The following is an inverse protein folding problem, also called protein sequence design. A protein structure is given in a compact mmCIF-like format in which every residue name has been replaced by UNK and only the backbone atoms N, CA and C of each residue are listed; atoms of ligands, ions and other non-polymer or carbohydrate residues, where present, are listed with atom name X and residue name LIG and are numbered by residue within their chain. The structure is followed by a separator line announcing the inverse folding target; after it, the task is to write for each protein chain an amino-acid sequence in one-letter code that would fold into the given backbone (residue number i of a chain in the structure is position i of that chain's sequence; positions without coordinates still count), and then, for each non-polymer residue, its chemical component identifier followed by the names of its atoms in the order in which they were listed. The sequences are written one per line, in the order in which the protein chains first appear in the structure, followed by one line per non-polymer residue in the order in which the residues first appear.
data_IF_237781820299
#
_entry.id   IF_237781820299
#
_cell.length_a   1.000
_cell.length_b   1.000
_cell.length_c   1.000
_cell.angle_alpha   90.00
_cell.angle_beta   90.00
_cell.angle_gamma   90.00
#
_symmetry.space_group_name_H-M   'P 1'
#
loop_
_entity.id
_entity.type
_entity.pdbx_description
1 polymer ?
#
# COMPACT_ATOMS: atom_id res chain seq x y z
N UNK A 1 6.58 13.47 5.27
CA UNK A 1 5.85 12.98 6.71
C UNK A 1 5.13 11.37 6.83
N UNK A 2 4.84 10.69 7.25
CA UNK A 2 4.54 9.73 7.13
C UNK A 2 3.17 9.48 8.48
N UNK A 3 1.55 9.70 7.93
CA UNK A 3 0.27 9.18 8.72
C UNK A 3 0.03 8.17 8.89
N UNK A 4 0.01 7.12 9.76
CA UNK A 4 -0.55 5.86 10.42
C UNK A 4 -1.94 5.61 10.55
N UNK A 5 -2.60 5.18 9.78
CA UNK A 5 -4.32 4.64 10.68
C UNK A 5 -3.68 2.60 11.20
N UNK A 6 -4.31 2.71 11.96
CA UNK A 6 -4.79 0.93 12.38
C UNK A 6 -5.89 0.96 13.00
N UNK A 7 -6.78 -0.14 12.93
CA UNK A 7 -8.08 -0.13 13.53
C UNK A 7 -7.99 -0.14 15.32
N UNK A 8 -6.91 -0.71 15.60
CA UNK A 8 -6.59 -0.78 17.49
C UNK A 8 -5.85 0.18 17.75
N UNK A 9 -6.18 0.82 18.71
CA UNK A 9 -5.53 2.27 18.97
C UNK A 9 -3.98 1.66 19.84
N UNK A 10 -4.03 0.44 20.39
CA UNK A 10 -2.74 -0.62 20.83
C UNK A 10 -1.39 -0.20 19.36
N UNK A 11 -2.07 -0.66 17.95
CA UNK A 11 -0.71 -1.03 16.96
C UNK A 11 -0.58 0.75 17.11
N UNK A 12 -1.56 1.39 16.65
CA UNK A 12 -1.36 3.16 16.57
C UNK A 12 -0.20 3.85 17.46
N UNK A 13 -0.38 3.07 18.76
CA UNK A 13 0.71 3.81 19.78
C UNK A 13 1.52 3.30 19.73
N UNK A 14 1.87 1.72 19.43
CA UNK A 14 3.36 1.16 19.20
C UNK A 14 3.74 1.72 17.89
N UNK A 15 3.16 2.07 16.45
CA UNK A 15 3.34 2.18 15.42
C UNK A 15 4.31 4.00 15.67
N UNK A 16 3.94 4.97 16.36
CA UNK A 16 4.13 5.88 17.26
C UNK A 16 5.78 5.88 17.94
N UNK A 17 5.12 4.80 18.89
CA UNK A 17 6.62 4.69 19.80
C UNK A 17 7.45 4.03 19.38
N UNK A 18 7.55 3.52 17.93
CA UNK A 18 8.61 2.85 17.48
C UNK A 18 9.61 3.90 16.43
N UNK A 19 8.97 4.82 16.06
CA UNK A 19 8.86 5.74 15.12
C UNK A 19 9.11 6.07 14.01
N UNK A 20 7.80 4.61 13.64
CA UNK A 20 7.84 4.25 12.00
C UNK A 20 6.88 5.69 11.43
N UNK A 21 6.23 5.94 11.84
CA UNK A 21 5.11 7.13 11.56
C UNK A 21 5.70 8.79 12.23
N UNK A 22 5.26 9.74 11.65
CA UNK A 22 5.31 10.80 12.13
C UNK A 22 4.06 10.86 13.30
N UNK A 23 2.61 10.70 12.51
CA UNK A 23 1.54 11.15 13.15
C UNK A 23 0.40 9.91 13.41
N UNK A 24 -0.44 9.39 14.18
CA UNK A 24 -1.56 8.66 13.80
C UNK A 24 -2.52 9.55 14.01
N UNK A 25 -3.47 9.23 12.85
CA UNK A 25 -4.43 9.60 12.57
C UNK A 25 -6.09 8.70 13.28
N UNK A 26 -6.87 9.23 13.54
CA UNK A 26 -8.16 8.32 13.89
C UNK A 26 -9.17 8.03 13.50
N UNK A 27 -8.47 8.18 12.38
CA UNK A 27 -9.72 7.13 11.22
C UNK A 27 -8.71 6.97 9.62
N UNK A 28 -8.89 6.23 8.59
CA UNK A 28 -8.62 5.86 7.59
C UNK A 28 -8.53 7.08 6.60
N UNK A 29 -10.25 7.50 6.71
CA UNK A 29 -10.34 8.82 5.98
C UNK A 29 -9.10 10.16 6.28
N UNK A 30 -9.08 10.33 7.44
CA UNK A 30 -8.10 11.26 8.16
C UNK A 30 -6.67 11.01 7.53
N UNK A 31 -6.34 10.48 7.90
CA UNK A 31 -4.91 9.23 7.48
C UNK A 31 -4.58 9.70 6.33
N UNK A 32 -5.43 9.85 5.05
CA UNK A 32 -5.20 9.69 3.68
C UNK A 32 -5.43 11.73 2.93
N UNK A 33 -5.47 12.21 4.16
CA UNK A 33 -6.27 13.68 3.55
C UNK A 33 -4.66 13.96 3.28
N UNK A 34 -4.42 15.11 1.70
CA UNK A 34 -3.27 15.51 1.86
C UNK A 34 -2.02 14.32 1.30
N UNK A 35 -2.09 13.09 0.97
CA UNK A 35 -0.91 12.38 0.96
C UNK A 35 -0.75 12.33 -0.33
N UNK A 36 0.39 11.95 -0.94
CA UNK A 36 0.82 11.72 -2.11
C UNK A 36 1.07 10.58 -2.46
N UNK A 37 0.80 9.16 -1.61
CA UNK A 37 0.93 8.09 -2.05
C UNK A 37 0.43 7.84 -0.48
N UNK A 38 -0.25 6.73 -0.56
CA UNK A 38 -1.44 5.26 -0.12
C UNK A 38 -1.29 4.24 -0.14
N UNK A 39 -0.18 3.43 0.81
CA UNK A 39 -0.24 2.51 0.91
C UNK A 39 -1.14 1.10 1.84
N UNK A 40 -1.54 0.29 1.29
CA UNK A 40 -2.92 -0.46 2.27
C UNK A 40 -2.21 -1.54 2.51
N UNK A 41 -1.49 -1.97 4.19
CA UNK A 41 -1.06 -2.92 4.69
C UNK A 41 -2.13 -3.52 5.41
N UNK A 42 -3.12 -3.31 5.42
CA UNK A 42 -4.08 -4.75 6.38
C UNK A 42 -4.14 -5.74 5.60
N UNK A 43 -5.31 -6.51 5.87
CA UNK A 43 -5.71 -7.79 5.48
C UNK A 43 -6.36 -7.51 4.34
N UNK A 44 -6.35 -8.50 3.27
CA UNK A 44 -7.00 -7.92 1.85
C UNK A 44 -8.15 -8.19 2.26
N UNK A 45 -9.38 -8.54 2.95
CA UNK A 45 -10.17 -8.78 3.26
C UNK A 45 -10.93 -7.30 3.78
N UNK A 46 -9.91 -6.56 4.65
CA UNK A 46 -10.79 -5.03 4.30
C UNK A 46 -10.58 -3.64 3.25
N UNK A 47 -9.99 -4.38 2.30
CA UNK A 47 -9.66 -3.44 1.09
C UNK A 47 -10.91 -2.70 0.99
N UNK A 48 -11.57 -3.55 0.42
CA UNK A 48 -13.37 -3.03 -0.10
C UNK A 48 -13.33 -1.88 0.39
N UNK A 49 -13.93 -2.20 2.23
CA UNK A 49 -14.68 -1.28 2.93
C UNK A 49 -13.27 0.07 3.60
N UNK A 50 -12.18 -0.46 3.55
CA UNK A 50 -10.62 1.01 3.31
C UNK A 50 -11.17 1.83 2.34
N UNK A 51 -11.17 1.15 1.21
CA UNK A 51 -11.34 2.01 0.27
C UNK A 51 -12.21 2.68 0.09
N UNK A 52 -13.54 2.36 0.04
CA UNK A 52 -14.70 2.62 -0.33
C UNK A 52 -14.55 4.42 0.98
N UNK A 53 -13.95 3.69 2.16
CA UNK A 53 -14.00 4.99 3.48
C UNK A 53 -12.84 6.16 2.64
N UNK A 54 -11.87 5.76 2.07
CA UNK A 54 -10.94 6.41 1.54
C UNK A 54 -11.00 7.54 0.36
N UNK A 55 -11.88 7.33 -0.21
CA UNK A 55 -11.73 7.36 -1.77
C UNK A 55 -12.40 8.98 -1.75
N UNK A 56 -13.13 9.28 -0.81
CA UNK A 56 -13.93 10.49 -0.86
C UNK A 56 -12.55 11.95 -0.26
N UNK A 57 -11.62 11.68 0.09
CA UNK A 57 -10.74 11.69 0.76
C UNK A 57 -8.94 12.07 -0.19
N UNK A 58 -9.18 11.14 -0.98
CA UNK A 58 -8.16 11.05 -1.86
C UNK A 58 -7.90 12.17 -2.26
N UNK A 59 -6.73 12.72 -2.35
CA UNK A 59 -5.83 13.47 -3.32
C UNK A 59 -5.55 13.89 -4.71
N UNK A 60 -6.11 14.31 -5.53
CA UNK A 60 -5.94 14.95 -7.30
C UNK A 60 -4.34 14.30 -7.50
N UNK A 61 -4.04 13.48 -8.15
CA UNK A 61 -2.61 12.83 -7.97
C UNK A 61 -1.91 12.04 -7.24
N UNK A 62 -2.80 11.73 -6.58
CA UNK A 62 -1.91 10.86 -5.32
C UNK A 62 -2.40 9.49 -5.60
N UNK A 63 -0.99 8.44 -5.25
CA UNK A 63 -1.36 6.63 -5.85
C UNK A 63 -1.70 6.12 -4.60
N UNK A 64 -2.35 5.63 -4.92
CA UNK A 64 -2.98 4.20 -3.73
C UNK A 64 -2.30 3.26 -4.40
N UNK A 65 -1.43 2.26 -3.45
CA UNK A 65 -1.12 0.94 -3.96
C UNK A 65 -1.54 0.32 -2.63
N UNK A 66 -0.99 -1.12 -2.50
CA UNK A 66 -1.25 -1.80 -1.42
C UNK A 66 0.57 -2.64 -0.91
N UNK A 67 0.62 -3.84 -0.40
CA UNK A 67 0.83 -5.12 -0.32
C UNK A 67 0.57 -6.20 -0.05
N UNK A 68 -0.77 -6.33 -0.47
CA UNK A 68 -2.01 -7.76 -0.10
C UNK A 68 -1.10 -8.98 -1.26
N UNK A 69 -1.28 -9.97 -0.96
CA UNK A 69 -0.43 -11.01 -1.02
C UNK A 69 -1.19 -11.53 -2.63
N UNK A 70 -2.19 -10.79 -2.91
CA UNK A 70 -3.82 -11.67 -4.26
C UNK A 70 -3.75 -10.37 -5.10
N UNK A 71 -3.34 -10.46 -5.96
CA UNK A 71 -3.46 -9.11 -6.79
C UNK A 71 -4.84 -9.32 -7.39
N UNK A 72 -5.43 -10.05 -7.87
CA UNK A 72 -7.05 -10.23 -8.70
C UNK A 72 -8.00 -9.71 -7.42
N UNK A 73 -7.83 -9.94 -6.11
CA UNK A 73 -8.49 -9.50 -4.78
C UNK A 73 -8.53 -8.57 -4.75
N UNK A 74 -7.34 -7.90 -5.14
CA UNK A 74 -7.25 -6.21 -4.78
C UNK A 74 -7.29 -5.04 -6.03
N UNK A 75 -7.48 -6.06 -7.52
CA UNK A 75 -7.88 -4.76 -8.71
C UNK A 75 -9.08 -5.13 -8.65
N UNK A 76 -9.86 -6.49 -7.90
CA UNK A 76 -11.28 -6.54 -8.11
C UNK A 76 -12.10 -5.34 -6.90
N UNK A 77 -11.14 -5.19 -5.52
CA UNK A 77 -12.09 -4.62 -4.27
C UNK A 77 -11.34 -3.31 -3.65
N UNK A 78 -10.47 -2.86 -4.57
CA UNK A 78 -9.84 -1.56 -4.65
C UNK A 78 -10.24 -1.13 -6.09
N UNK A 79 -9.76 -1.07 -7.18
CA UNK A 79 -10.06 -0.72 -8.24
C UNK A 79 -11.33 0.04 -8.81
N UNK A 80 -12.51 -0.38 -8.60
CA UNK A 80 -13.91 0.00 -8.90
C UNK A 80 -13.97 1.25 -7.81
N UNK A 81 -13.45 1.74 -6.57
CA UNK A 81 -13.46 3.08 -5.60
C UNK A 81 -12.79 3.65 -5.98
N UNK A 82 -11.37 3.57 -6.74
CA UNK A 82 -10.46 4.50 -7.00
C UNK A 82 -10.72 5.94 -7.57
N UNK A 83 -11.03 7.22 -7.08
CA UNK A 83 -11.82 8.01 -8.06
C UNK A 83 -10.99 8.68 -9.30
N UNK A 84 -11.64 8.90 -9.95
CA UNK A 84 -10.86 10.02 -11.19
C UNK A 84 -10.03 10.68 -10.37
N UNK A 85 -8.54 10.85 -11.59
CA UNK A 85 -7.35 11.52 -11.17
C UNK A 85 -6.47 11.40 -10.20
N UNK A 86 -6.83 9.92 -9.36
CA UNK A 86 -6.08 9.15 -8.54
C UNK A 86 -5.72 7.84 -9.10
N UNK A 87 -4.44 7.55 -8.68
CA UNK A 87 -3.58 6.99 -9.55
C UNK A 87 -3.46 5.48 -8.81
N UNK A 88 -3.62 4.55 -9.43
CA UNK A 88 -3.90 3.20 -8.92
C UNK A 88 -2.90 1.87 -9.34
N UNK A 89 -1.69 1.55 -8.71
CA UNK A 89 -0.91 0.35 -8.76
C UNK A 89 -0.23 -0.15 -7.62
N UNK A 90 -1.81 -1.33 -8.04
CA UNK A 90 -1.18 -2.70 -7.14
C UNK A 90 0.42 -2.95 -6.55
N UNK A 91 0.60 -3.73 -5.50
CA UNK A 91 2.42 -3.84 -5.60
C UNK A 91 2.21 -5.51 -5.03
N UNK A 92 3.02 -6.23 -4.50
CA UNK A 92 3.41 -7.44 -3.32
C UNK A 92 5.08 -7.44 -3.29
N UNK A 93 5.50 -6.71 -1.77
CA UNK A 93 6.37 -7.35 -1.41
C UNK A 93 6.68 -8.62 -1.26
N UNK A 94 7.46 -9.58 -1.85
CA UNK A 94 7.51 -10.84 -1.28
C UNK A 94 8.40 -10.93 -0.31
N UNK A 95 8.16 -10.24 0.53
CA UNK A 95 8.72 -10.21 2.22
C UNK A 95 7.85 -10.50 3.18
N UNK A 96 8.48 -11.19 4.01
CA UNK A 96 7.66 -11.45 5.22
C UNK A 96 8.52 -12.16 6.50
N UNK A 97 7.37 -12.34 7.67
CA UNK A 97 8.35 -12.52 8.63
C UNK A 97 7.41 -13.91 9.58
N UNK A 98 7.18 -14.65 9.67
CA UNK A 98 6.31 -15.64 10.90
C UNK A 98 5.79 -14.59 12.20
N UNK A 99 6.08 -13.59 12.29
CA UNK A 99 5.50 -12.26 13.49
C UNK A 99 4.67 -11.65 12.71
N UNK A 100 3.94 -11.04 13.62
CA UNK A 100 2.61 -10.09 13.62
C UNK A 100 3.03 -9.15 14.02
N UNK A 101 2.50 -8.05 13.28
CA UNK A 101 2.50 -6.60 14.46
C UNK A 101 3.98 -5.59 14.11
N UNK A 102 3.60 -4.23 14.48
CA UNK A 102 4.79 -4.00 13.89
C UNK A 102 5.74 -3.56 14.82
N UNK A 103 5.84 -4.79 16.20
CA UNK A 103 7.02 -4.95 16.49
C UNK A 103 7.96 -5.92 15.72
N UNK A 104 7.41 -6.26 14.46
CA UNK A 104 8.18 -7.44 13.70
C UNK A 104 8.29 -6.50 12.57
N UNK A 105 8.40 -5.21 12.10
CA UNK A 105 8.87 -4.68 11.67
C UNK A 105 10.54 -4.57 11.48
N UNK A 106 11.17 -4.31 10.15
CA UNK A 106 12.43 -3.64 10.48
C UNK A 106 13.01 -3.29 9.29
N UNK A 107 13.58 -2.27 9.11
CA UNK A 107 14.11 -1.36 7.70
C UNK A 107 14.54 -2.06 6.25
N UNK A 108 15.19 -3.61 7.24
CA UNK A 108 16.12 -4.53 6.10
C UNK A 108 14.89 -5.51 5.59
N UNK A 109 13.71 -5.30 6.00
CA UNK A 109 13.17 -6.49 5.75
C UNK A 109 12.63 -6.87 3.84
N UNK A 110 13.11 -5.75 3.58
CA UNK A 110 12.75 -5.57 1.74
C UNK A 110 14.06 -5.73 0.76
N UNK A 111 15.47 -5.67 1.55
CA UNK A 111 16.89 -5.81 1.01
C UNK A 111 16.72 -6.73 -0.11
N UNK A 112 16.71 -6.89 -1.07
CA UNK A 112 17.01 -8.24 -2.40
C UNK A 112 16.06 -8.90 -2.33
N UNK A 113 14.61 -8.72 -1.69
CA UNK A 113 13.33 -8.97 -2.21
C UNK A 113 13.03 -8.61 -3.25
N UNK A 114 12.17 -8.83 -3.92
CA UNK A 114 11.27 -8.93 -4.98
C UNK A 114 9.77 -8.08 -4.46
N UNK A 115 9.71 -7.18 -5.22
CA UNK A 115 8.12 -6.67 -5.57
C UNK A 115 7.82 -6.43 -6.67
N UNK A 116 6.66 -7.01 -6.70
CA UNK A 116 5.92 -6.85 -7.84
C UNK A 116 4.77 -5.87 -8.03
N UNK A 117 5.23 -5.13 -9.10
CA UNK A 117 3.99 -4.37 -9.45
C UNK A 117 3.05 -5.13 -10.65
N UNK A 118 1.91 -4.64 -10.42
CA UNK A 118 0.91 -5.40 -10.97
C UNK A 118 -0.13 -4.12 -11.54
N UNK A 119 0.56 -3.01 -12.14
CA UNK A 119 -0.52 -1.81 -12.72
C UNK A 119 -1.41 -2.16 -13.49
N UNK A 120 -2.63 -1.96 -13.45
CA UNK A 120 -3.39 -2.11 -14.61
C UNK A 120 -3.52 -1.89 -16.30
N UNK A 121 -4.15 -2.65 -17.22
CA UNK A 121 -3.85 -1.67 -18.76
C UNK A 121 -4.20 0.16 -17.98
N UNK A 122 -3.62 0.87 -19.26
CA UNK A 122 -3.73 2.49 -19.36
C UNK A 122 -3.52 2.92 -17.83
N UNK A 123 -2.45 2.43 -16.82
CA UNK A 123 -1.91 3.16 -15.88
C UNK A 123 -1.11 3.95 -16.41
N UNK A 124 -1.20 5.12 -15.35
CA UNK A 124 -0.15 5.98 -15.49
C UNK A 124 1.45 5.45 -15.51
N UNK A 125 2.40 5.67 -16.60
CA UNK A 125 3.43 5.47 -16.26
C UNK A 125 4.61 5.96 -15.64
N UNK A 126 3.95 7.39 -14.91
CA UNK A 126 4.97 7.82 -14.08
C UNK A 126 4.38 7.90 -12.78
N UNK A 127 3.04 7.35 -12.28
CA UNK A 127 2.65 7.02 -11.12
C UNK A 127 3.78 5.61 -10.91
N UNK A 128 3.10 4.28 -11.71
CA UNK A 128 4.35 3.41 -11.86
C UNK A 128 5.51 3.48 -12.34
N UNK A 129 6.70 4.58 -12.31
CA UNK A 129 7.73 4.54 -12.28
C UNK A 129 8.21 5.44 -11.11
N UNK A 130 7.22 6.30 -9.92
CA UNK A 130 7.56 6.96 -8.53
C UNK A 130 7.67 5.64 -7.91
N UNK A 131 6.49 4.56 -7.72
CA UNK A 131 5.98 3.59 -7.23
C UNK A 131 7.57 2.63 -7.07
N UNK A 132 7.57 2.00 -7.94
CA UNK A 132 8.98 1.52 -8.89
C UNK A 132 10.31 2.03 -7.92
N UNK A 133 10.56 3.30 -8.30
CA UNK A 133 11.40 3.48 -7.48
C UNK A 133 11.44 4.15 -5.87
N UNK A 134 10.24 4.09 -5.35
CA UNK A 134 9.93 3.97 -4.09
C UNK A 134 10.43 2.60 -3.68
N UNK A 135 10.04 1.30 -4.06
CA UNK A 135 10.78 -0.08 -3.87
C UNK A 135 12.13 -0.16 -3.89
N UNK A 136 12.68 0.46 -5.20
CA UNK A 136 13.83 0.45 -4.65
C UNK A 136 14.20 1.09 -3.74
N UNK A 137 14.23 1.78 -3.68
CA UNK A 137 14.89 2.54 -2.40
C UNK A 137 14.31 2.47 -0.99
N UNK A 138 13.40 1.27 -0.25
CA UNK A 138 13.48 0.31 0.15
C UNK A 138 14.22 -0.99 0.04
N UNK A 139 15.23 -0.82 -1.13
CA UNK A 139 16.04 -2.05 -0.72
C UNK A 139 15.50 -3.80 -2.45
N UNK A 140 14.32 -3.60 -2.65
CA UNK A 140 13.91 -4.63 -3.15
C UNK A 140 14.45 -4.19 -5.00
N UNK A 141 14.35 -5.76 -5.52
CA UNK A 141 13.92 -5.87 -6.87
C UNK A 141 12.92 -5.54 -7.31
N UNK A 142 12.58 -4.79 -8.35
CA UNK A 142 11.45 -4.42 -8.94
C UNK A 142 11.11 -5.36 -10.00
N UNK A 143 9.92 -6.18 -10.69
CA UNK A 143 9.45 -6.38 -11.71
C UNK A 143 7.78 -6.34 -12.06
N UNK A 144 7.55 -6.71 -12.88
CA UNK A 144 6.16 -6.25 -13.45
C UNK A 144 5.44 -7.68 -14.03
N UNK A 145 3.87 -7.88 -13.65
CA UNK A 145 2.89 -8.99 -13.78
C UNK A 145 1.81 -8.33 -14.25
N UNK A 146 0.46 -9.05 -14.37
CA UNK A 146 -0.70 -9.16 -14.50
C UNK A 146 -1.00 -9.81 -13.48
N UNK A 147 -2.07 -9.09 -12.79
CA UNK A 147 -2.89 -9.39 -11.49
C UNK A 147 -2.90 -11.15 -11.90
N UNK A 148 -3.21 -11.81 -13.05
CA UNK A 148 -3.67 -13.12 -13.05
C UNK A 148 -2.57 -13.75 -13.42
N UNK A 149 -1.19 -13.04 -14.03
CA UNK A 149 0.31 -14.12 -13.89
C UNK A 149 0.61 -14.11 -12.09
N UNK A 150 0.31 -13.19 -11.79
CA UNK A 150 0.42 -13.02 -10.54
C UNK A 150 0.56 -14.05 -9.59
N UNK A 151 -1.19 -14.24 -9.49
CA UNK A 151 -2.02 -14.90 -8.46
C UNK A 151 -1.70 -16.37 -9.23
N UNK A 152 -0.97 -16.96 -10.18
CA UNK A 152 -0.65 -18.41 -10.84
C UNK A 152 0.86 -18.78 -10.00
N UNK A 153 1.76 -17.84 -9.77
CA UNK A 153 3.11 -18.28 -9.60
C UNK A 153 3.20 -18.23 -8.24
#
# INVERSE_FOLDING_TARGET
EFIGYARSEQTRQTALRLGFVDAVAASAAEAVQGADLVILCSPIGTYSALAAEIAPHLSPGATISDVGSVKMAVVRDVGPLVPDGVEFVPAHPIAGTEHSGPEAGFAELFDNRWCILTPPPGANRQAVARLADFWRACGSDVDFMTPEHHDLV
#
